data_IF_168203057893
#
_entry.id   IF_168203057893
#
_cell.length_a   1.000
_cell.length_b   1.000
_cell.length_c   1.000
_cell.angle_alpha   90.00
_cell.angle_beta   90.00
_cell.angle_gamma   90.00
#
_symmetry.space_group_name_H-M   'P 1'
#
loop_
_entity.id
_entity.type
_entity.pdbx_description
1 polymer ?
#
# COMPACT_ATOMS: atom_id res chain seq x y z
N UNK A 1 25.40 35.40 16.03
CA UNK A 1 24.80 34.65 15.59
C UNK A 1 24.37 34.55 14.22
N UNK A 2 25.74 34.18 13.41
CA UNK A 2 25.09 33.46 11.57
C UNK A 2 24.25 32.40 11.45
N UNK A 3 23.02 32.62 11.25
CA UNK A 3 22.16 31.74 11.19
C UNK A 3 22.39 31.21 9.85
N UNK A 4 23.12 29.80 9.43
CA UNK A 4 23.48 29.82 8.04
C UNK A 4 22.10 28.93 7.84
N UNK A 5 21.42 29.35 6.26
CA UNK A 5 20.71 28.55 5.97
C UNK A 5 20.64 27.08 5.91
N UNK A 6 20.21 26.27 6.34
CA UNK A 6 20.31 24.99 6.12
C UNK A 6 19.91 24.46 4.75
N UNK A 7 20.80 23.77 4.19
CA UNK A 7 20.88 23.25 2.79
C UNK A 7 19.78 22.30 2.74
N UNK A 8 19.05 22.67 1.26
CA UNK A 8 17.45 21.52 1.10
C UNK A 8 18.64 20.22 0.99
N UNK A 9 17.91 19.33 1.90
CA UNK A 9 18.21 17.66 1.62
C UNK A 9 17.52 17.91 0.42
N UNK A 10 18.72 17.08 -0.69
CA UNK A 10 17.97 16.61 -2.11
C UNK A 10 17.28 15.90 -2.04
N UNK A 11 15.45 15.72 -2.53
CA UNK A 11 14.91 14.43 -1.89
C UNK A 11 15.38 13.47 -2.98
N UNK A 12 15.59 12.50 -3.02
CA UNK A 12 15.58 10.78 -3.52
C UNK A 12 14.31 10.61 -3.92
N UNK A 13 14.42 10.38 -5.15
CA UNK A 13 13.38 9.71 -5.86
C UNK A 13 12.62 8.24 -4.93
N UNK A 14 11.45 7.98 -4.37
CA UNK A 14 11.34 7.11 -4.31
C UNK A 14 11.31 5.90 -4.67
N UNK A 15 12.07 4.66 -3.85
CA UNK A 15 12.52 3.17 -4.39
C UNK A 15 10.83 2.25 -5.00
N UNK A 16 11.03 2.15 -6.43
CA UNK A 16 9.52 1.32 -6.90
C UNK A 16 10.00 0.31 -7.25
N UNK A 17 9.03 -0.86 -6.72
CA UNK A 17 9.16 -1.79 -7.33
C UNK A 17 8.52 -2.05 -8.87
N UNK A 18 8.56 -3.09 -9.28
CA UNK A 18 8.44 -3.87 -10.32
C UNK A 18 7.08 -4.91 -10.05
N UNK A 19 6.15 -4.76 -11.02
CA UNK A 19 5.06 -5.81 -10.56
C UNK A 19 5.85 -7.22 -10.74
N UNK A 20 6.44 -7.38 -11.24
CA UNK A 20 7.54 -8.97 -11.39
C UNK A 20 8.09 -8.57 -10.55
N UNK A 21 8.44 -8.05 -9.13
CA UNK A 21 9.56 -7.75 -8.02
C UNK A 21 8.15 -8.18 -6.69
N UNK A 22 6.59 -7.73 -7.24
CA UNK A 22 5.89 -7.77 -6.13
C UNK A 22 5.39 -9.37 -6.04
N UNK A 23 5.56 -9.85 -7.63
CA UNK A 23 5.05 -11.06 -7.41
C UNK A 23 5.98 -12.13 -6.62
N UNK A 24 7.53 -11.98 -7.12
CA UNK A 24 8.34 -12.73 -6.52
C UNK A 24 7.79 -12.56 -5.06
N UNK A 25 8.24 -11.51 -4.47
CA UNK A 25 7.48 -11.51 -3.12
C UNK A 25 6.47 -11.90 -2.30
N UNK A 26 5.38 -11.61 -3.17
CA UNK A 26 4.25 -12.69 -2.63
C UNK A 26 4.24 -14.50 -2.97
N UNK A 27 5.09 -14.51 -3.93
CA UNK A 27 5.49 -16.42 -3.69
C UNK A 27 6.48 -16.77 -2.58
N UNK A 28 7.36 -15.79 -2.56
CA UNK A 28 8.25 -16.09 -1.59
C UNK A 28 7.95 -16.18 0.16
N UNK A 29 6.93 -15.19 0.03
CA UNK A 29 6.07 -15.23 1.34
C UNK A 29 5.60 -16.96 1.72
N UNK A 30 6.51 -17.86 2.63
CA UNK A 30 5.98 -18.56 2.90
C UNK A 30 4.99 -19.08 3.89
N UNK A 31 4.78 -17.88 5.19
CA UNK A 31 3.73 -17.55 6.31
C UNK A 31 2.43 -16.87 5.27
N UNK A 32 1.43 -17.72 5.40
CA UNK A 32 0.25 -17.23 4.78
C UNK A 32 0.12 -15.65 5.66
N UNK A 33 0.27 -15.49 6.81
CA UNK A 33 0.42 -13.86 7.32
C UNK A 33 1.12 -13.14 6.81
N UNK A 34 2.41 -13.46 6.66
CA UNK A 34 2.67 -13.04 5.76
C UNK A 34 2.69 -12.14 3.94
N UNK A 35 2.06 -13.38 3.26
CA UNK A 35 1.58 -13.07 2.46
C UNK A 35 0.58 -11.74 2.41
N UNK A 36 -0.56 -12.27 3.07
CA UNK A 36 -1.54 -11.67 3.43
C UNK A 36 -1.31 -9.92 4.05
N UNK A 37 -0.33 -10.19 4.58
CA UNK A 37 0.32 -8.52 4.89
C UNK A 37 0.89 -8.04 4.21
N UNK A 38 1.88 -8.24 2.90
CA UNK A 38 2.62 -8.08 2.36
C UNK A 38 1.22 -7.71 0.92
N UNK A 39 0.38 -8.31 0.84
CA UNK A 39 -0.85 -8.60 -0.19
C UNK A 39 -1.68 -6.52 0.25
N UNK A 40 -2.10 -6.79 1.83
CA UNK A 40 -2.81 -5.76 1.96
C UNK A 40 -1.80 -4.15 1.68
N UNK A 41 -0.12 -4.57 2.33
CA UNK A 41 0.86 -3.37 1.95
C UNK A 41 0.50 -2.69 0.84
N UNK A 42 0.43 -3.25 0.01
CA UNK A 42 0.76 -3.37 -1.88
C UNK A 42 -0.57 -2.98 -2.31
N UNK A 43 -1.51 -4.17 -1.93
CA UNK A 43 -2.89 -4.14 -2.46
C UNK A 43 -3.61 -2.70 -2.16
N UNK A 44 -3.64 -2.60 -0.92
CA UNK A 44 -4.56 -1.12 -0.17
C UNK A 44 -3.74 0.51 -0.13
N UNK A 45 -2.18 0.05 0.00
CA UNK A 45 -1.50 1.09 -0.31
C UNK A 45 -1.24 1.76 1.46
N UNK A 46 -1.22 0.74 2.36
CA UNK A 46 -1.32 0.86 3.74
C UNK A 46 -0.14 1.13 3.95
N UNK A 47 0.08 2.13 5.50
CA UNK A 47 0.71 2.12 6.19
C UNK A 47 1.21 1.37 7.21
N UNK A 48 2.35 1.29 7.78
CA UNK A 48 3.30 0.10 8.15
C UNK A 48 2.45 0.32 9.66
N UNK A 49 1.63 1.05 10.48
CA UNK A 49 0.68 1.07 11.65
C UNK A 49 -0.60 1.09 11.32
N UNK A 50 -1.52 1.04 10.21
CA UNK A 50 -2.23 1.22 9.65
C UNK A 50 -2.31 -0.37 9.05
N UNK A 51 -1.85 -0.99 8.99
CA UNK A 51 -1.96 -2.94 8.27
C UNK A 51 -2.05 -3.50 9.80
N UNK A 52 -1.15 -3.26 10.77
CA UNK A 52 -0.82 -3.53 12.00
C UNK A 52 -2.19 -3.09 13.13
N UNK A 53 -2.99 -2.00 13.00
CA UNK A 53 -3.86 -2.10 13.78
C UNK A 53 -5.30 -2.28 12.90
N UNK A 54 -5.18 -2.99 11.70
CA UNK A 54 -6.78 -3.93 11.02
C UNK A 54 -7.50 -4.95 12.05
N UNK A 55 -8.25 -4.10 12.37
CA UNK A 55 -9.79 -4.68 13.59
C UNK A 55 -10.16 -5.85 12.49
N UNK A 56 -10.96 -7.02 12.89
CA UNK A 56 -11.54 -7.70 11.96
C UNK A 56 -12.98 -7.32 11.47
N UNK A 57 -13.44 -6.23 12.94
CA UNK A 57 -14.75 -5.76 12.33
C UNK A 57 -14.57 -4.68 11.04
N UNK A 58 -13.42 -3.98 10.56
CA UNK A 58 -13.07 -3.06 9.75
C UNK A 58 -13.00 -3.70 8.54
N UNK A 59 -13.16 -5.25 8.09
CA UNK A 59 -13.05 -6.06 6.86
C UNK A 59 -14.40 -6.34 6.13
N UNK A 60 -15.08 -5.52 5.47
CA UNK A 60 -16.37 -5.62 4.69
C UNK A 60 -16.01 -6.50 3.67
N UNK A 61 -16.26 -7.61 3.41
CA UNK A 61 -16.24 -8.30 2.72
C UNK A 61 -17.19 -8.32 1.62
N UNK A 62 -18.42 -7.97 2.04
CA UNK A 62 -19.62 -8.07 0.67
C UNK A 62 -19.22 -6.63 -0.21
N UNK A 63 -18.69 -5.55 0.58
CA UNK A 63 -18.63 -4.07 -0.26
C UNK A 63 -17.23 -4.16 -0.51
N UNK A 64 -16.32 -5.71 -0.96
CA UNK A 64 -15.35 -5.04 -0.97
C UNK A 64 -13.87 -4.57 -0.30
N UNK A 65 -14.55 -3.65 0.94
CA UNK A 65 -13.79 -2.73 1.29
C UNK A 65 -13.32 -3.17 2.76
N UNK A 66 -11.93 -2.31 2.99
CA UNK A 66 -11.53 -2.44 4.09
C UNK A 66 -11.64 -0.77 4.61
N UNK A 67 -12.03 -0.64 5.64
CA UNK A 67 -12.40 0.90 6.37
C UNK A 67 -11.06 0.78 7.38
N UNK A 68 -10.40 2.08 7.23
CA UNK A 68 -8.83 2.47 7.49
C UNK A 68 -9.45 3.47 8.47
N UNK A 69 -9.34 3.17 10.09
CA UNK A 69 -9.57 4.25 11.21
C UNK A 69 -8.05 4.67 11.39
N UNK A 70 -8.24 6.08 11.29
CA UNK A 70 -7.16 7.36 11.92
C UNK A 70 -7.08 7.55 12.95
N UNK A 71 -6.49 7.73 13.85
CA UNK A 71 -6.32 7.84 14.99
C UNK A 71 -5.60 9.55 15.14
N UNK A 72 -7.15 10.55 15.86
CA UNK A 72 -6.15 12.07 16.04
C UNK A 72 -6.23 12.81 14.71
N UNK A 73 -7.19 13.36 14.36
CA UNK A 73 -6.88 14.19 13.21
C UNK A 73 -7.40 13.98 11.57
N UNK A 74 -7.15 12.93 11.70
CA UNK A 74 -7.32 11.90 10.17
C UNK A 74 -8.20 11.82 9.63
N UNK A 75 -8.86 11.95 8.28
CA UNK A 75 -9.86 11.38 8.17
C UNK A 75 -10.29 9.89 7.79
N UNK A 76 -11.32 8.86 8.35
CA UNK A 76 -11.01 7.33 7.82
C UNK A 76 -11.25 7.53 6.39
N UNK A 77 -10.44 6.59 6.11
CA UNK A 77 -11.48 6.28 4.40
C UNK A 77 -11.41 4.77 4.35
N UNK A 78 -11.97 4.51 3.18
CA UNK A 78 -11.98 3.34 2.76
C UNK A 78 -11.16 2.44 1.60
N UNK A 79 -10.37 1.23 1.30
CA UNK A 79 -9.86 1.17 0.48
C UNK A 79 -10.46 -0.32 -0.28
N UNK A 80 -10.21 -0.37 -1.22
CA UNK A 80 -11.00 -1.75 -2.24
C UNK A 80 -10.28 -2.55 -1.90
N UNK A 81 -10.70 -4.13 -1.56
CA UNK A 81 -10.27 -5.61 -1.27
C UNK A 81 -10.19 -6.10 -2.61
N UNK A 82 -9.12 -6.35 -3.04
CA UNK A 82 -9.35 -7.22 -4.37
C UNK A 82 -10.00 -8.64 -3.82
N UNK A 83 -10.40 -9.74 -5.09
CA UNK A 83 -11.20 -10.85 -4.99
C UNK A 83 -10.19 -11.89 -3.75
N UNK A 84 -8.52 -11.37 -4.97
CA UNK A 84 -7.48 -12.93 -4.34
C UNK A 84 -7.32 -12.25 -3.10
N UNK A 85 -6.74 -10.54 -2.51
CA UNK A 85 -6.88 -10.54 -1.18
C UNK A 85 -7.97 -11.02 -0.26
N UNK A 86 -9.43 -10.73 -0.17
CA UNK A 86 -10.00 -11.33 0.28
C UNK A 86 -10.03 -12.97 0.48
N UNK A 87 -10.22 -13.91 -0.61
CA UNK A 87 -9.51 -15.26 -0.43
C UNK A 87 -8.90 -15.51 0.76
N UNK A 88 -6.98 -14.99 0.47
CA UNK A 88 -6.42 -14.91 1.16
C UNK A 88 -6.45 -13.78 2.64
N UNK A 89 -6.83 -13.35 3.09
CA UNK A 89 -7.99 -12.94 4.45
C UNK A 89 -8.84 -14.03 4.62
N UNK A 90 -9.59 -14.27 4.12
CA UNK A 90 -10.29 -15.35 4.79
C UNK A 90 -9.60 -16.64 5.01
N UNK A 91 -8.90 -17.39 4.26
CA UNK A 91 -7.91 -18.42 4.57
C UNK A 91 -7.04 -18.66 5.91
N UNK A 92 -6.58 -17.26 5.90
CA UNK A 92 -5.56 -16.69 7.26
C UNK A 92 -6.58 -16.50 8.45
N UNK A 93 -7.78 -16.22 8.37
CA UNK A 93 -8.86 -16.25 9.77
C UNK A 93 -9.21 -17.42 9.78
N UNK A 94 -9.44 -17.68 8.88
CA UNK A 94 -9.93 -19.70 9.56
C UNK A 94 -8.76 -20.82 9.80
N UNK A 95 -7.45 -20.06 9.53
CA UNK A 95 -6.42 -20.68 10.10
C UNK A 95 -5.55 -20.55 11.20
N UNK A 96 -5.62 -18.92 11.41
CA UNK A 96 -4.80 -18.45 13.02
C UNK A 96 -6.14 -17.89 13.72
N UNK A 97 -7.33 -18.04 13.58
CA UNK A 97 -8.61 -17.55 14.15
C UNK A 97 -8.17 -16.20 15.73
N UNK A 98 -8.32 -15.34 14.83
CA UNK A 98 -7.51 -13.73 15.38
C UNK A 98 -9.09 -13.20 15.78
N UNK A 99 -8.57 -13.04 16.93
CA UNK A 99 -10.14 -12.84 17.95
C UNK A 99 -10.36 -11.15 17.41
N UNK A 100 -9.28 -10.38 17.42
CA UNK A 100 -9.54 -8.86 17.78
C UNK A 100 -8.94 -8.15 16.44
N UNK A 101 -7.90 -8.45 16.29
CA UNK A 101 -6.71 -7.68 15.11
C UNK A 101 -6.23 -9.06 14.24
N UNK A 102 -6.66 -8.26 13.10
CA UNK A 102 -6.37 -9.28 12.36
C UNK A 102 -5.06 -10.22 12.01
N UNK A 103 -3.94 -9.24 12.28
CA UNK A 103 -2.84 -9.35 12.86
C UNK A 103 -2.50 -10.08 14.21
N UNK A 104 -1.53 -10.85 14.88
CA UNK A 104 -1.93 -11.18 16.43
C UNK A 104 0.06 -11.26 16.48
N UNK A 105 0.39 -10.66 17.57
CA UNK A 105 1.85 -11.67 17.68
C UNK A 105 1.88 -12.26 18.73
N UNK A 106 2.86 -13.21 18.88
CA UNK A 106 3.26 -14.15 19.74
C UNK A 106 3.31 -14.10 21.29
N UNK A 107 3.74 -12.20 21.40
CA UNK A 107 4.43 -11.88 22.60
C UNK A 107 3.54 -10.80 23.23
N UNK A 108 2.18 -11.84 24.25
CA UNK A 108 1.33 -10.79 25.59
C UNK A 108 2.49 -9.57 25.49
N UNK A 109 1.99 -8.33 25.91
CA UNK A 109 2.61 -7.49 26.36
C UNK A 109 2.97 -7.53 28.19
N UNK A 110 3.39 -7.21 29.11
CA UNK A 110 3.83 -7.68 30.41
C UNK A 110 2.60 -7.56 30.95
N UNK A 111 1.41 -7.10 30.55
CA UNK A 111 0.14 -7.14 31.07
C UNK A 111 -1.18 -7.70 30.33
N UNK A 112 -0.63 -8.62 29.06
CA UNK A 112 -1.70 -9.67 28.87
C UNK A 112 -2.34 -8.98 27.49
N UNK A 113 -2.62 -8.04 27.05
CA UNK A 113 -3.46 -6.70 26.70
C UNK A 113 -3.51 -6.44 25.15
N UNK A 114 -2.11 -6.50 24.54
CA UNK A 114 -1.22 -6.38 23.11
C UNK A 114 -1.00 -6.96 22.79
N UNK A 115 -2.37 -7.85 21.49
CA UNK A 115 -1.55 -9.43 20.90
C UNK A 115 -1.33 -8.91 19.56
N UNK A 116 -1.20 -7.73 19.76
CA UNK A 116 -1.25 -6.63 17.57
C UNK A 116 0.38 -7.49 16.99
N UNK A 117 0.43 -7.47 15.99
CA UNK A 117 2.30 -8.14 15.03
C UNK A 117 2.63 -6.79 15.66
N UNK A 118 3.82 -6.70 15.96
CA UNK A 118 4.49 -5.46 16.79
C UNK A 118 5.19 -4.71 15.51
N UNK A 119 5.52 -3.76 15.11
CA UNK A 119 5.81 -2.64 14.04
C UNK A 119 6.95 -3.21 13.52
N UNK A 120 8.21 -3.87 14.38
CA UNK A 120 9.36 -3.74 14.12
C UNK A 120 8.96 -5.67 13.07
N UNK A 121 8.20 -6.63 14.01
CA UNK A 121 7.71 -7.37 13.41
C UNK A 121 7.10 -7.49 11.80
N UNK A 122 6.31 -6.34 11.10
CA UNK A 122 5.94 -5.87 10.09
C UNK A 122 7.26 -5.52 8.82
N UNK A 123 7.90 -4.92 9.18
CA UNK A 123 8.92 -4.50 8.79
C UNK A 123 9.88 -5.27 8.43
N UNK A 124 10.67 -6.40 9.38
CA UNK A 124 11.00 -7.47 9.39
C UNK A 124 10.82 -8.52 8.29
N UNK A 125 8.88 -8.90 8.03
CA UNK A 125 8.71 -9.28 7.49
C UNK A 125 8.68 -8.93 6.14
N UNK A 126 8.48 -7.93 5.88
CA UNK A 126 8.97 -7.38 4.66
C UNK A 126 10.63 -7.26 4.03
N UNK A 127 11.19 -6.64 4.91
CA UNK A 127 12.77 -6.64 4.50
C UNK A 127 13.09 -8.77 4.11
N UNK A 128 12.65 -9.34 5.34
CA UNK A 128 13.12 -11.05 5.06
C UNK A 128 12.99 -11.42 3.96
N UNK A 129 11.73 -11.17 3.36
CA UNK A 129 10.85 -11.30 2.38
C UNK A 129 11.68 -10.74 0.67
N UNK A 130 11.58 -9.70 0.94
CA UNK A 130 12.50 -8.87 -0.16
C UNK A 130 13.72 -9.85 0.00
N UNK A 131 14.20 -9.53 0.65
CA UNK A 131 15.75 -10.58 0.74
C UNK A 131 16.21 -12.09 -0.10
N UNK A 132 14.67 -12.80 0.84
CA UNK A 132 14.29 -14.40 0.09
C UNK A 132 13.62 -14.37 -1.70
N UNK A 133 12.69 -13.34 -1.29
CA UNK A 133 12.40 -13.06 -3.09
C UNK A 133 13.77 -12.24 -3.97
N UNK A 134 14.96 -12.48 -3.51
CA UNK A 134 16.11 -11.81 -4.40
C UNK A 134 15.83 -10.64 -5.40
N UNK A 135 15.47 -9.71 -4.50
CA UNK A 135 15.16 -8.23 -4.90
C UNK A 135 16.72 -7.42 -3.73
N UNK A 136 17.18 -7.09 -4.96
CA UNK A 136 18.54 -5.81 -4.74
C UNK A 136 18.08 -4.91 -3.92
N UNK A 137 16.92 -4.14 -4.56
CA UNK A 137 16.34 -3.05 -4.03
C UNK A 137 16.35 -2.99 -2.59
N UNK A 138 16.41 -1.46 -1.84
CA UNK A 138 16.37 -1.43 -0.55
C UNK A 138 14.65 -1.54 -0.09
N UNK A 139 14.12 -2.43 0.57
CA UNK A 139 12.76 -2.80 0.42
C UNK A 139 12.47 -2.38 1.93
N UNK A 140 11.47 -1.40 1.98
CA UNK A 140 10.61 -1.13 3.28
C UNK A 140 9.09 -1.24 3.36
N UNK A 141 8.09 -1.23 4.11
CA UNK A 141 6.91 -1.08 3.83
C UNK A 141 6.91 0.09 3.06
N UNK A 142 7.47 1.55 2.96
CA UNK A 142 6.99 2.64 2.36
C UNK A 142 7.25 2.03 0.82
N UNK A 143 8.25 1.06 0.26
CA UNK A 143 8.51 0.62 -0.73
C UNK A 143 7.13 0.24 -1.61
N UNK A 144 6.42 -0.72 -0.75
CA UNK A 144 5.04 -1.38 -1.18
C UNK A 144 4.25 -0.32 -1.52
N UNK A 145 4.27 0.59 -0.71
CA UNK A 145 3.30 2.05 -0.52
C UNK A 145 3.38 2.59 -1.79
N UNK A 146 4.83 2.73 -1.98
CA UNK A 146 4.99 3.86 -2.90
C UNK A 146 4.75 2.90 -4.56
N UNK A 147 5.02 1.51 -4.47
CA UNK A 147 5.07 0.75 -5.92
C UNK A 147 2.90 0.58 -6.11
N UNK A 148 2.58 0.52 -5.30
CA UNK A 148 1.01 0.96 -5.29
C UNK A 148 0.52 2.16 -5.87
N UNK A 149 1.03 3.40 -5.43
CA UNK A 149 0.48 4.24 -5.45
C UNK A 149 1.20 4.76 -7.21
N UNK A 150 2.28 4.27 -7.18
CA UNK A 150 2.47 4.45 -8.61
C UNK A 150 2.21 3.32 -9.91
N UNK A 151 2.14 2.27 -10.10
CA UNK A 151 1.06 1.34 -10.32
C UNK A 151 -0.58 2.12 -10.54
N UNK A 152 -0.77 2.52 -9.73
CA UNK A 152 -2.13 2.95 -10.02
C UNK A 152 -2.36 3.86 -10.88
N UNK A 153 -1.53 4.99 -10.81
CA UNK A 153 -1.38 6.28 -11.40
C UNK A 153 -0.67 5.43 -13.47
N UNK A 154 -0.09 4.07 -12.85
CA UNK A 154 0.06 3.79 -14.44
C UNK A 154 -0.71 3.47 -15.38
N UNK A 155 -1.27 3.02 -14.30
CA UNK A 155 -3.42 1.84 -14.84
C UNK A 155 -3.82 3.29 -15.15
N UNK A 156 -3.13 4.51 -14.93
CA UNK A 156 -4.51 5.57 -15.63
C UNK A 156 -5.77 6.13 -14.33
N UNK A 157 -5.43 5.51 -13.08
CA UNK A 157 -6.24 6.23 -12.17
C UNK A 157 -5.73 7.97 -11.94
N UNK A 158 -7.08 8.31 -11.86
CA UNK A 158 -6.33 9.54 -11.48
C UNK A 158 -6.05 10.38 -10.00
N UNK A 159 -5.11 10.80 -10.33
CA UNK A 159 -4.25 11.40 -8.95
C UNK A 159 -4.95 12.02 -7.99
N UNK A 160 -5.97 11.99 -8.02
CA UNK A 160 -6.84 12.63 -6.69
C UNK A 160 -7.58 11.44 -6.06
N UNK A 161 -8.09 10.24 -7.27
CA UNK A 161 -8.65 9.20 -6.43
C UNK A 161 -7.31 8.44 -5.82
N UNK A 162 -5.90 8.73 -6.07
CA UNK A 162 -4.85 8.04 -5.75
C UNK A 162 -4.44 8.86 -4.27
N UNK A 163 -4.53 9.83 -4.35
CA UNK A 163 -4.88 10.43 -3.21
C UNK A 163 -5.30 10.22 -1.84
N UNK A 164 -6.95 10.66 -2.25
CA UNK A 164 -7.31 9.93 -0.89
C UNK A 164 -7.64 8.69 -0.85
N UNK A 165 -6.80 7.39 -1.77
CA UNK A 165 -6.97 6.13 -1.31
C UNK A 165 -5.68 6.43 -0.45
N UNK A 166 -4.54 6.76 -0.70
CA UNK A 166 -3.27 6.86 -0.07
C UNK A 166 -3.84 7.86 1.09
N UNK A 167 -5.18 8.57 1.84
CA UNK A 167 -4.96 9.08 2.50
C UNK A 167 -3.91 9.96 2.96
N UNK A 168 -3.54 11.14 1.75
CA UNK A 168 -2.71 12.24 2.04
C UNK A 168 -3.70 13.37 1.95
N UNK A 169 -3.31 14.39 3.25
CA UNK A 169 -3.51 15.72 3.07
C UNK A 169 -3.61 16.56 1.94
N UNK A 170 -2.42 16.48 1.37
CA UNK A 170 -2.02 17.79 0.46
C UNK A 170 -1.48 16.46 -1.16
N UNK A 171 -1.79 16.91 -1.84
CA UNK A 171 -1.76 16.61 -3.05
C UNK A 171 -0.75 16.51 -3.84
N UNK A 172 0.08 17.35 -3.55
CA UNK A 172 2.06 17.57 -4.19
C UNK A 172 2.92 16.38 -3.16
N UNK A 173 1.89 15.63 -2.15
CA UNK A 173 2.55 14.12 -1.92
C UNK A 173 2.60 13.19 -2.96
N UNK A 174 1.42 13.43 -3.66
CA UNK A 174 0.92 12.32 -4.30
C UNK A 174 1.43 12.86 -5.30
N UNK A 175 2.26 13.95 -5.77
CA UNK A 175 2.64 14.21 -7.37
C UNK A 175 4.01 13.82 -7.08
N UNK A 176 4.35 13.43 -6.09
CA UNK A 176 5.67 12.99 -6.20
C UNK A 176 6.20 11.71 -6.52
N UNK A 177 5.00 11.01 -6.75
CA UNK A 177 4.82 9.23 -7.66
C UNK A 177 4.96 9.64 -9.22
N UNK A 178 4.73 11.36 -9.83
CA UNK A 178 4.38 11.42 -11.50
C UNK A 178 6.13 11.32 -11.99
N UNK A 179 7.01 11.33 -10.84
CA UNK A 179 8.36 11.79 -11.40
C UNK A 179 8.91 10.32 -11.44
N UNK A 180 8.34 9.23 -11.11
CA UNK A 180 8.76 8.20 -10.90
C UNK A 180 7.78 7.01 -11.92
N UNK A 181 6.74 7.27 -12.16
CA UNK A 181 6.03 6.45 -13.12
C UNK A 181 6.43 6.51 -14.60
N UNK A 182 6.29 5.26 -15.32
CA UNK A 182 6.53 5.04 -16.42
C UNK A 182 5.29 5.39 -17.18
N UNK A 183 4.72 6.68 -17.53
CA UNK A 183 3.44 7.11 -18.05
C UNK A 183 4.17 6.79 -19.88
N UNK A 184 3.68 5.33 -19.84
CA UNK A 184 3.19 4.96 -21.47
C UNK A 184 2.91 6.67 -21.77
N UNK A 185 3.33 7.27 -22.95
CA UNK A 185 2.73 8.36 -23.24
C UNK A 185 1.42 8.16 -23.64
N UNK A 186 0.93 7.93 -23.29
CA UNK A 186 -0.97 7.91 -23.56
C UNK A 186 -1.15 9.04 -24.67
N UNK A 187 -1.30 8.26 -25.95
CA UNK A 187 -1.82 9.03 -27.17
C UNK A 187 -2.50 10.01 -26.74
N UNK A 188 -2.10 11.09 -26.79
CA UNK A 188 -3.04 12.21 -26.40
C UNK A 188 -3.26 12.51 -27.81
N UNK A 189 -4.64 12.06 -27.57
CA UNK A 189 -5.49 12.81 -28.97
C UNK A 189 -6.53 13.85 -29.14
N UNK A 190 -6.17 14.65 -30.12
CA UNK A 190 -6.83 16.12 -29.86
C UNK A 190 -7.88 15.62 -29.61
N UNK A 191 -8.82 16.33 -28.75
CA UNK A 191 -10.21 16.12 -28.88
C UNK A 191 -11.11 16.33 -29.79
N UNK A 192 -10.19 17.52 -31.30
CA UNK A 192 -10.69 17.63 -32.28
C UNK A 192 -11.18 16.36 -33.48
N UNK A 193 -9.91 15.27 -33.05
CA UNK A 193 -10.08 14.57 -33.35
C UNK A 193 -11.23 13.65 -33.69
N UNK A 194 -11.52 13.40 -32.22
CA UNK A 194 -12.75 13.04 -31.33
C UNK A 194 -14.16 13.72 -31.88
N UNK A 195 -14.07 14.94 -32.62
CA UNK A 195 -15.28 15.83 -33.15
C UNK A 195 -15.54 14.95 -34.26
N UNK A 196 -14.66 14.81 -34.98
CA UNK A 196 -14.42 14.45 -36.35
C UNK A 196 -14.87 12.73 -36.43
N UNK A 197 -14.13 12.30 -35.64
CA UNK A 197 -14.76 10.53 -35.70
C UNK A 197 -16.27 10.62 -35.65
N UNK A 198 -16.99 11.50 -35.16
CA UNK A 198 -18.24 11.40 -34.39
C UNK A 198 -19.33 11.86 -35.46
N UNK A 199 -18.65 13.02 -36.19
CA UNK A 199 -19.21 13.51 -37.49
C UNK A 199 -18.91 13.15 -38.85
N UNK A 200 -18.51 11.90 -38.78
CA UNK A 200 -17.76 11.22 -40.25
C UNK A 200 -18.70 9.99 -40.75
N UNK A 201 -19.51 9.90 -39.34
CA UNK A 201 -21.04 8.74 -39.87
C UNK A 201 -22.36 9.41 -40.25
#
# INVERSE_FOLDING_TARGET
>A
YLHLPSIPKEKKLPVVLSREEIWKMLQSAELLKHRVLIGLIYGCGLRCMEVRNIELKHLDFDRKQLHIVQSKGKKDRYVPLSDHLIRGIKRYISAEHPTTFLFTGHTKDAKGFDSRYSQRGVQWAVQSISKKAGILKDVHTHTLRHSYATHLLEDGVNILQVQKLMGHERVETTMEYLHVCQLEQQKVHSPLDTVFALCSR
#
